data_IF_234422350035
#
_entry.id   IF_234422350035
#
_cell.length_a   1.000
_cell.length_b   1.000
_cell.length_c   1.000
_cell.angle_alpha   90.00
_cell.angle_beta   90.00
_cell.angle_gamma   90.00
#
_symmetry.space_group_name_H-M   'P 1'
#
loop_
_entity.id
_entity.type
_entity.pdbx_description
1 polymer ?
#
# COMPACT_ATOMS: atom_id res chain seq x y z
N UNK A 1 -5.19 0.00 21.24
CA UNK A 1 -6.82 -0.40 20.81
C UNK A 1 -6.31 -0.88 19.75
N UNK A 2 -6.18 -2.18 19.05
CA UNK A 2 -5.70 -2.46 17.81
C UNK A 2 -6.19 -1.74 16.54
N UNK A 3 -5.40 -1.43 15.74
CA UNK A 3 -6.16 -0.77 14.45
C UNK A 3 -5.91 -2.07 13.23
N UNK A 4 -6.70 -1.44 12.24
CA UNK A 4 -7.03 -2.21 10.87
C UNK A 4 -6.65 -0.63 10.08
N UNK A 5 -6.46 -0.65 9.00
CA UNK A 5 -5.93 -0.17 7.85
C UNK A 5 -6.91 -0.61 6.99
N UNK A 6 -8.33 -0.43 6.93
CA UNK A 6 -9.30 -0.64 5.80
C UNK A 6 -8.95 0.05 4.38
N UNK A 7 -8.40 1.33 4.05
CA UNK A 7 -8.57 1.45 2.44
C UNK A 7 -6.87 2.33 2.54
N UNK A 8 -6.30 1.98 1.56
CA UNK A 8 -5.07 2.51 1.79
C UNK A 8 -4.58 2.85 -0.08
N UNK A 9 -4.58 3.83 -0.77
CA UNK A 9 -4.54 3.76 -1.77
C UNK A 9 -4.21 4.92 -2.95
N UNK A 10 -3.80 4.27 -3.99
CA UNK A 10 -3.40 6.09 -4.83
C UNK A 10 -4.26 5.84 -6.12
N UNK A 11 -4.85 6.73 -6.82
CA UNK A 11 -5.52 7.40 -7.97
C UNK A 11 -4.09 7.52 -8.52
N UNK A 12 -4.70 7.03 -10.17
CA UNK A 12 -3.60 7.67 -11.06
C UNK A 12 -3.99 7.07 -12.55
N UNK A 13 -3.71 7.58 -14.01
CA UNK A 13 -4.35 7.14 -14.94
C UNK A 13 -3.26 5.72 -15.83
N UNK A 14 -3.98 4.99 -15.87
CA UNK A 14 -3.64 3.70 -16.45
C UNK A 14 -3.74 3.76 -17.91
N UNK A 15 -2.48 2.79 -18.11
CA UNK A 15 -2.21 2.55 -20.03
C UNK A 15 -2.62 1.02 -20.06
N UNK A 16 -3.31 0.55 -20.89
CA UNK A 16 -3.52 -1.02 -21.25
C UNK A 16 -2.69 -1.16 -22.75
N UNK A 17 -1.45 -1.91 -22.55
CA UNK A 17 -0.99 -2.16 -23.46
C UNK A 17 -1.19 -3.12 -24.37
N UNK A 18 -0.58 -3.19 -25.65
CA UNK A 18 -0.95 -3.91 -26.50
C UNK A 18 -1.60 -5.39 -26.16
N UNK A 19 -1.03 -6.34 -25.29
CA UNK A 19 -1.22 -7.74 -24.74
C UNK A 19 -2.05 -7.54 -23.95
N UNK A 20 -2.77 -6.42 -23.57
CA UNK A 20 -3.84 -6.05 -22.05
C UNK A 20 -3.42 -6.13 -21.01
N UNK A 21 -2.09 -5.94 -20.74
CA UNK A 21 -1.27 -5.63 -19.64
C UNK A 21 -1.22 -4.17 -19.30
N UNK A 22 -1.17 -4.12 -18.12
CA UNK A 22 -0.73 -2.53 -17.84
C UNK A 22 0.24 -2.76 -16.26
N UNK A 23 1.50 -1.76 -16.74
CA UNK A 23 2.53 -1.37 -16.63
C UNK A 23 2.28 -0.46 -15.14
N UNK A 24 1.67 -0.76 -13.76
CA UNK A 24 1.42 0.34 -12.82
C UNK A 24 2.21 0.42 -11.78
N UNK A 25 3.95 0.75 -12.20
CA UNK A 25 5.38 0.81 -11.38
C UNK A 25 4.61 1.86 -10.13
N UNK A 26 4.16 2.84 -10.51
CA UNK A 26 3.67 4.29 -9.74
C UNK A 26 3.27 3.52 -8.32
N UNK A 27 2.09 2.38 -8.46
CA UNK A 27 1.08 1.85 -7.55
C UNK A 27 2.14 1.09 -6.55
N UNK A 28 3.10 0.23 -7.21
CA UNK A 28 4.00 -0.38 -6.18
C UNK A 28 4.77 0.31 -5.58
N UNK A 29 5.32 0.96 -6.01
CA UNK A 29 6.17 1.73 -5.35
C UNK A 29 5.45 3.19 -4.29
N UNK A 30 4.22 3.35 -4.77
CA UNK A 30 3.10 3.80 -3.65
C UNK A 30 3.30 2.52 -2.31
N UNK A 31 2.76 1.84 -2.72
CA UNK A 31 2.36 0.50 -1.01
C UNK A 31 3.68 0.09 -0.75
N UNK A 32 4.93 0.10 -1.42
CA UNK A 32 6.07 -0.46 -1.08
C UNK A 32 6.46 0.78 -0.09
N UNK A 33 6.29 1.63 0.10
CA UNK A 33 6.40 2.65 0.95
C UNK A 33 5.70 2.92 2.11
N UNK A 34 4.32 3.04 1.87
CA UNK A 34 3.71 2.58 2.83
C UNK A 34 3.50 1.60 3.85
N UNK A 35 3.89 0.78 3.62
CA UNK A 35 4.08 -0.34 3.93
C UNK A 35 5.34 -0.37 4.76
N UNK A 36 6.67 0.29 4.12
CA UNK A 36 7.58 0.28 5.32
C UNK A 36 7.29 1.04 6.66
N UNK A 37 6.46 2.58 6.07
CA UNK A 37 6.14 2.98 7.49
C UNK A 37 5.18 2.09 8.20
N UNK A 38 4.25 1.48 7.70
CA UNK A 38 3.45 0.77 8.60
C UNK A 38 4.48 0.01 9.25
N UNK A 39 5.29 -0.84 8.62
CA UNK A 39 6.25 -2.09 9.57
C UNK A 39 6.99 -0.94 10.64
N UNK A 40 7.36 0.12 10.42
CA UNK A 40 7.82 0.96 11.55
C UNK A 40 6.96 1.62 12.55
N UNK A 41 5.58 2.04 12.63
CA UNK A 41 4.68 1.90 13.18
C UNK A 41 4.73 1.02 13.88
N UNK A 42 4.70 -0.24 13.59
CA UNK A 42 4.51 -1.37 13.97
C UNK A 42 5.63 -1.80 14.99
N UNK A 43 7.42 -1.48 14.44
CA UNK A 43 8.32 -2.48 15.44
C UNK A 43 8.71 -1.39 15.93
N UNK A 44 8.53 0.26 15.93
CA UNK A 44 9.09 1.09 16.59
C UNK A 44 8.25 1.66 17.18
N UNK A 45 6.85 2.14 17.11
CA UNK A 45 6.28 3.06 17.33
C UNK A 45 5.34 2.19 18.47
N UNK A 46 5.46 0.93 18.46
CA UNK A 46 4.54 -0.37 19.22
C UNK A 46 2.89 0.17 18.84
N UNK A 47 2.77 0.20 17.48
CA UNK A 47 1.40 0.47 17.30
C UNK A 47 0.63 -1.15 16.97
N UNK A 48 -0.21 -1.57 17.61
CA UNK A 48 -0.87 -2.67 17.38
C UNK A 48 -1.35 -2.56 15.94
N UNK A 49 -0.76 -2.84 14.70
CA UNK A 49 -1.50 -2.76 13.62
C UNK A 49 -1.93 -4.17 13.20
N UNK A 50 -3.24 -5.13 13.05
CA UNK A 50 -3.61 -6.36 13.08
C UNK A 50 -4.02 -6.73 11.39
N UNK A 51 -4.09 -5.61 10.70
CA UNK A 51 -4.79 -5.93 8.79
C UNK A 51 -4.56 -4.61 8.29
N UNK A 52 -4.18 -5.23 7.11
CA UNK A 52 -3.83 -3.89 5.98
C UNK A 52 -4.88 -4.43 4.57
N UNK A 53 -5.76 -3.42 4.47
CA UNK A 53 -6.51 -3.67 3.12
C UNK A 53 -6.31 -2.58 2.28
N UNK A 54 -5.44 -2.91 1.25
CA UNK A 54 -5.70 -1.61 -0.04
C UNK A 54 -6.63 -1.71 -0.60
#
# INVERSE_FOLDING_TARGET
MPIVITENGIGAYEKLEADGSVHDQYRIEFYEEHLREMSKAIKIDGVNVFGFSP
#
